data_IF_312333107605
#
_entry.id   IF_312333107605
#
_cell.length_a   1.000
_cell.length_b   1.000
_cell.length_c   1.000
_cell.angle_alpha   90.00
_cell.angle_beta   90.00
_cell.angle_gamma   90.00
#
_symmetry.space_group_name_H-M   'P 1'
#
loop_
_entity.id
_entity.type
_entity.pdbx_description
1 polymer ?
#
# COMPACT_ATOMS: atom_id res chain seq x y z
N UNK A 1 -13.98 -11.94 -16.07
CA UNK A 1 -12.42 -11.48 -15.89
C UNK A 1 -12.55 -10.15 -15.74
N UNK A 2 -12.57 -8.82 -14.83
CA UNK A 2 -12.74 -7.38 -14.37
C UNK A 2 -11.96 -6.53 -15.07
N UNK A 3 -11.52 -5.77 -15.84
CA UNK A 3 -10.64 -5.32 -16.39
C UNK A 3 -10.66 -4.15 -15.83
N UNK A 4 -9.87 -3.95 -14.57
CA UNK A 4 -9.28 -2.76 -14.35
C UNK A 4 -8.81 -1.61 -14.80
N UNK A 5 -9.42 -0.53 -14.67
CA UNK A 5 -8.54 0.52 -15.48
C UNK A 5 -7.18 1.07 -14.42
N UNK A 6 -6.48 1.88 -15.16
CA UNK A 6 -4.91 2.43 -14.45
C UNK A 6 -5.55 3.15 -13.29
N UNK A 7 -6.66 4.19 -13.95
CA UNK A 7 -7.12 4.69 -12.33
C UNK A 7 -7.90 4.26 -11.43
N UNK A 8 -8.64 3.07 -11.52
CA UNK A 8 -8.73 2.39 -10.58
C UNK A 8 -7.92 1.80 -9.50
N UNK A 9 -6.58 1.12 -10.47
CA UNK A 9 -5.58 0.90 -9.69
C UNK A 9 -4.94 1.81 -8.74
N UNK A 10 -4.20 3.34 -9.22
CA UNK A 10 -4.38 4.43 -8.75
C UNK A 10 -5.14 4.36 -6.98
N UNK A 11 -6.30 4.45 -7.60
CA UNK A 11 -7.42 5.13 -6.73
C UNK A 11 -6.96 4.10 -5.29
N UNK A 12 -7.57 2.71 -5.60
CA UNK A 12 -7.37 1.59 -4.63
C UNK A 12 -6.43 1.37 -3.69
N UNK A 13 -5.03 1.84 -4.71
CA UNK A 13 -3.67 1.97 -4.61
C UNK A 13 -3.23 3.03 -2.76
N UNK A 14 -3.94 3.94 -3.11
CA UNK A 14 -4.57 5.30 -2.12
C UNK A 14 -4.92 4.98 -1.20
N UNK A 15 -5.92 4.12 -0.95
CA UNK A 15 -7.03 3.54 -0.23
C UNK A 15 -6.69 2.55 0.09
N UNK A 16 -5.76 1.59 -0.50
CA UNK A 16 -4.75 1.04 0.59
C UNK A 16 -4.02 1.83 1.67
N UNK A 17 -2.92 2.58 0.98
CA UNK A 17 -1.98 3.38 2.02
C UNK A 17 -3.21 3.95 3.57
N UNK A 18 -4.40 4.51 3.87
CA UNK A 18 -5.13 5.13 4.41
C UNK A 18 -5.82 3.72 5.26
N UNK A 19 -5.85 2.73 4.41
CA UNK A 19 -6.31 1.46 5.28
C UNK A 19 -5.41 0.93 6.24
N UNK A 20 -4.25 0.94 5.74
CA UNK A 20 -2.82 0.69 6.14
C UNK A 20 -2.94 1.74 7.67
N UNK A 21 -2.79 2.65 6.91
CA UNK A 21 -2.68 3.69 8.11
C UNK A 21 -3.78 3.65 9.43
N UNK A 22 -4.89 3.64 8.92
CA UNK A 22 -5.68 3.24 10.51
C UNK A 22 -6.16 2.25 11.11
N UNK A 23 -5.11 0.68 10.30
CA UNK A 23 -4.85 -0.93 10.96
C UNK A 23 -4.17 -1.14 12.22
N UNK A 24 -5.42 -1.89 13.06
CA UNK A 24 -4.81 -1.92 14.23
C UNK A 24 -4.16 -3.10 14.41
N UNK A 25 -2.68 -3.20 14.61
CA UNK A 25 -1.89 -4.61 14.75
C UNK A 25 -2.35 -5.27 15.23
N UNK A 26 -2.22 -6.68 14.86
CA UNK A 26 -2.87 -8.13 15.19
C UNK A 26 -4.13 -8.40 14.82
N UNK A 27 -4.96 -7.36 14.35
CA UNK A 27 -6.06 -8.02 13.45
C UNK A 27 -6.28 -8.43 11.90
N UNK A 28 -7.71 -8.64 11.62
CA UNK A 28 -7.62 -9.22 10.11
C UNK A 28 -6.79 -7.90 9.17
N UNK A 29 -6.45 -8.43 7.91
CA UNK A 29 -5.85 -7.57 7.03
C UNK A 29 -7.22 -6.72 6.29
N UNK A 30 -7.46 -5.67 6.72
CA UNK A 30 -8.00 -4.76 5.74
C UNK A 30 -8.21 -4.84 3.92
N UNK A 31 -9.27 -4.66 3.69
CA UNK A 31 -9.57 -4.77 2.22
C UNK A 31 -10.39 -3.28 1.49
N UNK A 32 -10.20 -2.90 0.64
CA UNK A 32 -10.45 -2.17 -0.54
C UNK A 32 -11.44 -2.50 -1.40
N UNK A 33 -11.93 -1.60 -1.87
CA UNK A 33 -13.18 -1.81 -2.70
C UNK A 33 -12.24 -1.30 -4.04
N UNK A 34 -12.39 -2.81 -5.16
CA UNK A 34 -11.85 -2.24 -6.35
C UNK A 34 -13.23 -2.66 -7.37
N UNK A 35 -13.88 -1.60 -7.75
CA UNK A 35 -14.98 -1.94 -8.97
C UNK A 35 -15.95 -3.06 -8.42
N UNK A 36 -16.56 -2.65 -7.08
CA UNK A 36 -17.77 -3.85 -6.04
C UNK A 36 -16.76 -4.98 -5.61
N UNK A 37 -15.18 -4.97 -5.65
CA UNK A 37 -14.56 -6.49 -5.32
C UNK A 37 -13.50 -6.25 -3.92
N UNK A 38 -14.30 -6.31 -3.01
CA UNK A 38 -13.19 -6.27 -1.40
C UNK A 38 -11.90 -7.13 -1.69
N UNK A 39 -10.81 -6.49 -2.25
CA UNK A 39 -9.76 -6.67 -2.26
C UNK A 39 -8.82 -6.40 -1.31
N UNK A 40 -7.67 -7.73 -0.49
CA UNK A 40 -6.76 -7.22 0.39
C UNK A 40 -5.98 -6.28 0.13
N UNK A 41 -5.56 -5.31 1.20
CA UNK A 41 -4.09 -4.19 0.54
C UNK A 41 -2.81 -4.84 0.15
N UNK A 42 -2.51 -6.41 0.39
CA UNK A 42 -1.43 -7.11 0.23
C UNK A 42 -1.46 -7.31 -1.47
N UNK A 43 -2.73 -7.65 -1.77
CA UNK A 43 -3.08 -8.14 -3.04
C UNK A 43 -3.12 -6.73 -4.28
N UNK A 44 -3.96 -5.84 -3.94
CA UNK A 44 -3.42 -4.42 -4.31
C UNK A 44 -1.95 -3.91 -4.73
N UNK A 45 -0.91 -3.89 -3.71
CA UNK A 45 0.55 -4.43 -3.94
C UNK A 45 1.04 -4.80 -4.37
N UNK A 46 0.64 -6.20 -4.76
CA UNK A 46 0.64 -7.19 -6.26
C UNK A 46 0.34 -6.05 -7.65
N UNK A 47 -0.80 -5.89 -7.71
CA UNK A 47 -1.12 -5.27 -9.11
C UNK A 47 -0.73 -3.95 -9.40
N UNK A 48 -0.13 -3.41 -8.21
CA UNK A 48 0.34 -2.37 -8.89
C UNK A 48 2.10 -2.48 -9.05
N UNK A 49 2.48 -3.49 -8.72
CA UNK A 49 3.81 -3.87 -8.53
C UNK A 49 4.91 -3.43 -9.63
N UNK A 50 4.20 -3.66 -10.91
CA UNK A 50 4.85 -3.22 -12.13
C UNK A 50 4.24 -2.10 -12.85
N UNK A 51 3.60 -1.56 -12.06
CA UNK A 51 3.40 -0.07 -12.73
C UNK A 51 4.67 0.96 -12.02
N UNK A 52 5.10 1.67 -13.42
CA UNK A 52 6.40 2.75 -13.23
C UNK A 52 5.53 4.26 -13.38
N UNK A 53 4.26 4.04 -13.19
CA UNK A 53 3.63 5.43 -13.43
C UNK A 53 4.55 6.00 -12.02
N UNK A 54 3.91 7.82 -12.09
CA UNK A 54 4.92 8.70 -10.89
C UNK A 54 3.63 8.38 -9.63
N UNK A 55 4.33 8.53 -9.26
CA UNK A 55 3.01 8.44 -7.74
C UNK A 55 2.98 10.02 -7.22
N UNK A 56 2.04 10.93 -6.62
CA UNK A 56 1.70 11.79 -6.03
C UNK A 56 2.82 12.03 -5.07
N UNK A 57 2.81 13.25 -4.95
CA UNK A 57 3.81 13.58 -4.25
C UNK A 57 3.59 13.48 -2.31
N UNK A 58 2.25 13.61 -2.20
CA UNK A 58 1.53 13.91 -1.36
C UNK A 58 1.62 11.75 -0.67
N UNK A 59 1.36 10.93 -1.39
CA UNK A 59 1.08 9.82 -1.41
C UNK A 59 2.49 9.47 -1.34
N UNK A 60 3.60 9.94 -1.77
CA UNK A 60 4.73 9.59 -1.06
C UNK A 60 5.15 9.75 0.36
N UNK A 61 4.67 10.95 0.74
CA UNK A 61 4.74 11.48 1.81
C UNK A 61 4.13 10.87 2.90
N UNK A 62 2.96 10.30 2.35
CA UNK A 62 1.71 9.35 3.59
C UNK A 62 2.73 8.30 3.18
N UNK A 63 3.21 7.23 2.54
CA UNK A 63 3.98 6.25 2.90
C UNK A 63 5.13 6.37 3.95
N UNK A 64 6.07 7.21 3.36
CA UNK A 64 7.11 8.14 3.91
C UNK A 64 6.80 8.18 5.67
N UNK A 65 5.72 8.78 6.07
CA UNK A 65 5.44 8.92 7.38
C UNK A 65 4.70 7.06 7.96
N UNK A 66 4.65 6.23 7.03
CA UNK A 66 4.62 5.02 7.76
C UNK A 66 5.46 4.33 7.98
N UNK A 67 6.70 4.64 7.68
CA UNK A 67 7.86 3.83 7.60
C UNK A 67 8.91 3.77 9.14
N UNK A 68 9.15 3.09 9.56
CA UNK A 68 9.68 2.78 11.02
C UNK A 68 10.79 3.95 10.80
N UNK A 69 11.73 3.95 11.93
CA UNK A 69 13.05 4.67 11.57
C UNK A 69 13.49 3.44 11.84
N UNK A 70 15.10 3.46 11.25
CA UNK A 70 15.51 4.38 10.42
C UNK A 70 15.52 4.60 8.88
N UNK A 71 14.39 3.24 8.37
CA UNK A 71 14.13 3.16 7.35
C UNK A 71 13.09 4.72 6.33
N UNK A 72 12.68 5.48 7.11
CA UNK A 72 12.21 6.50 6.90
C UNK A 72 13.31 7.86 6.16
N UNK A 73 14.31 7.52 6.54
CA UNK A 73 15.38 8.02 6.79
C UNK A 73 16.88 7.63 5.83
N UNK A 74 16.94 6.10 5.65
CA UNK A 74 17.55 5.61 4.56
C UNK A 74 16.76 5.23 3.31
N UNK A 75 16.03 5.12 3.21
CA UNK A 75 15.40 4.69 2.20
C UNK A 75 13.72 5.04 1.35
N UNK A 76 13.84 6.44 1.76
CA UNK A 76 12.75 7.23 1.25
C UNK A 76 12.60 7.27 0.39
N UNK A 77 10.68 7.20 0.51
CA UNK A 77 10.17 7.24 -0.88
C UNK A 77 9.75 8.85 -0.96
N UNK A 78 9.99 9.43 -1.93
CA UNK A 78 10.20 10.99 -2.46
C UNK A 78 9.38 11.34 -3.67
N UNK A 79 8.78 12.78 -3.34
CA UNK A 79 8.07 13.00 -5.47
C UNK A 79 8.85 12.61 -6.40
N UNK A 80 8.22 12.17 -7.13
CA UNK A 80 8.67 11.08 -8.31
C UNK A 80 9.07 9.72 -8.42
N UNK A 81 8.88 9.20 -6.71
CA UNK A 81 8.73 7.65 -6.55
C UNK A 81 7.52 7.01 -7.61
N UNK A 82 7.67 6.24 -7.79
CA UNK A 82 6.81 4.92 -8.94
C UNK A 82 5.69 4.49 -7.65
N UNK A 83 4.46 4.00 -8.34
CA UNK A 83 3.26 2.76 -7.24
C UNK A 83 4.29 1.97 -7.26
N UNK A 84 5.51 1.25 -8.19
CA UNK A 84 5.57 0.23 -7.75
C UNK A 84 7.23 0.15 -6.52
N UNK A 85 7.94 1.21 -6.34
CA UNK A 85 8.16 1.57 -5.60
C UNK A 85 7.37 1.91 -4.28
N UNK A 86 6.09 2.43 -4.19
CA UNK A 86 5.66 2.80 -2.97
C UNK A 86 4.84 1.23 -2.45
N UNK A 87 4.06 0.17 -3.24
CA UNK A 87 3.82 -0.84 -3.43
C UNK A 87 4.39 -1.88 -2.37
N UNK A 88 6.15 -1.77 -2.59
CA UNK A 88 7.43 -2.16 -1.98
C UNK A 88 7.07 -2.10 -0.74
N UNK A 89 7.25 -1.12 -0.29
CA UNK A 89 7.12 -0.33 1.10
C UNK A 89 6.18 -0.75 1.97
N UNK A 90 5.16 -0.42 0.95
CA UNK A 90 3.64 -0.72 2.14
C UNK A 90 3.47 -2.46 2.07
N UNK A 91 3.93 -3.06 1.08
CA UNK A 91 4.08 -4.98 1.26
C UNK A 91 5.20 -5.35 2.02
N UNK A 92 5.88 -4.48 2.55
CA UNK A 92 6.86 -5.03 3.55
C UNK A 92 6.56 -4.31 5.03
N UNK A 93 6.00 -3.55 5.43
CA UNK A 93 5.22 -2.70 6.36
C UNK A 93 3.93 -4.12 6.65
N UNK A 94 3.28 -4.48 5.67
CA UNK A 94 2.15 -5.29 6.10
C UNK A 94 2.65 -7.03 6.30
N UNK A 95 3.85 -6.88 5.75
CA UNK A 95 4.61 -8.40 6.17
C UNK A 95 4.97 -8.51 7.54
N UNK A 96 5.17 -7.05 8.23
CA UNK A 96 5.59 -6.91 9.27
C UNK A 96 4.58 -7.31 10.69
N UNK A 97 3.70 -6.66 10.63
CA UNK A 97 2.17 -6.94 11.34
C UNK A 97 2.45 -8.47 11.60
N UNK A 98 2.37 -8.71 13.34
CA UNK A 98 2.10 -10.01 13.63
C UNK A 98 0.62 -10.45 13.11
N UNK A 99 0.35 -11.35 12.67
CA UNK A 99 -1.07 -11.96 12.81
C UNK A 99 -1.31 -12.68 13.65
N UNK A 100 -2.35 -12.23 13.84
CA UNK A 100 -3.26 -12.92 15.95
C UNK A 100 -3.09 -14.27 16.04
N UNK A 101 -2.32 -14.78 16.85
CA UNK A 101 -2.31 -16.25 16.96
C UNK A 101 -3.81 -16.67 17.13
N UNK A 102 -3.81 -17.98 16.68
CA UNK A 102 -5.04 -18.45 17.15
C UNK A 102 -5.26 -19.39 17.99
N UNK A 103 -5.81 -18.67 19.23
CA UNK A 103 -6.00 -19.68 21.11
C UNK A 103 -6.97 -20.60 20.98
#
# INVERSE_FOLDING_TARGET
MSVHTLSDLWDSFQDSVEAYSMWEDGTVEPAVDINGQEVPISKVCGLVWHLTDIMPGSLCQEIQYLLPWPECDFNPVYEGSTYAKGARHLKRLIKAIPLPEHH
#
